data_IF_844842822731
#
_entry.id   IF_844842822731
#
_cell.length_a   1.000
_cell.length_b   1.000
_cell.length_c   1.000
_cell.angle_alpha   90.00
_cell.angle_beta   90.00
_cell.angle_gamma   90.00
#
_symmetry.space_group_name_H-M   'P 1'
#
loop_
_entity.id
_entity.type
_entity.pdbx_description
1 polymer ?
#
# COMPACT_ATOMS: atom_id res chain seq x y z
N UNK A 1 4.51 6.88 -15.44
CA UNK A 1 5.31 7.55 -17.13
C UNK A 1 5.84 6.63 -18.32
N UNK A 2 5.92 7.04 -19.48
CA UNK A 2 6.49 6.24 -20.33
C UNK A 2 7.74 7.53 -20.27
N UNK A 3 8.79 7.34 -20.68
CA UNK A 3 9.81 8.32 -20.57
C UNK A 3 10.91 7.77 -21.61
N UNK A 4 11.20 8.77 -22.27
CA UNK A 4 12.51 8.46 -23.45
C UNK A 4 13.84 8.21 -22.02
N UNK A 5 15.08 7.77 -23.04
CA UNK A 5 16.31 7.71 -22.31
C UNK A 5 17.18 9.28 -22.02
N UNK A 6 17.58 9.60 -20.69
CA UNK A 6 17.95 10.75 -20.66
C UNK A 6 16.39 11.93 -20.68
N UNK A 7 15.43 11.09 -20.54
CA UNK A 7 14.30 11.84 -19.54
C UNK A 7 13.78 12.37 -18.08
N UNK A 8 13.93 13.07 -17.08
CA UNK A 8 13.66 13.62 -16.32
C UNK A 8 12.40 14.02 -15.85
N UNK A 9 11.81 13.50 -15.12
CA UNK A 9 10.64 14.54 -15.23
C UNK A 9 10.19 14.09 -13.32
N UNK A 10 9.48 15.37 -12.88
CA UNK A 10 9.35 15.51 -11.63
C UNK A 10 7.74 14.95 -11.31
N UNK A 11 7.95 13.75 -10.38
CA UNK A 11 6.70 13.17 -9.90
C UNK A 11 5.72 14.38 -8.62
N UNK A 12 4.49 14.79 -9.64
CA UNK A 12 3.77 15.66 -9.10
C UNK A 12 2.82 14.45 -7.98
N UNK A 13 2.49 12.97 -8.76
CA UNK A 13 1.73 12.67 -7.74
C UNK A 13 2.41 11.43 -6.74
N UNK A 14 2.61 12.17 -5.45
CA UNK A 14 3.53 10.91 -4.35
C UNK A 14 2.60 9.92 -4.11
N UNK A 15 1.50 9.66 -4.58
CA UNK A 15 1.13 8.40 -4.33
C UNK A 15 1.24 7.10 -5.37
N UNK A 16 1.70 7.67 -6.36
CA UNK A 16 2.49 6.53 -7.74
C UNK A 16 3.86 6.25 -7.31
N UNK A 17 4.40 6.47 -5.92
CA UNK A 17 5.98 5.80 -5.61
C UNK A 17 5.52 4.61 -5.53
N UNK A 18 6.08 3.46 -5.87
CA UNK A 18 6.24 1.99 -5.62
C UNK A 18 7.87 1.79 -5.46
N UNK A 19 8.23 1.26 -4.36
CA UNK A 19 9.47 1.39 -4.01
C UNK A 19 10.63 0.00 -4.64
N UNK A 20 9.59 -0.55 -5.66
CA UNK A 20 10.76 -1.43 -6.74
C UNK A 20 11.94 -0.92 -7.00
N UNK A 21 12.39 -0.18 -7.43
CA UNK A 21 13.64 0.65 -7.81
C UNK A 21 13.66 2.19 -7.86
N UNK A 22 14.27 2.67 -6.61
CA UNK A 22 14.66 3.86 -6.56
C UNK A 22 16.41 4.64 -6.04
N UNK A 23 16.44 5.63 -6.20
CA UNK A 23 17.89 5.68 -5.70
C UNK A 23 17.69 7.49 -4.74
N UNK A 24 18.41 7.13 -4.36
CA UNK A 24 18.53 8.96 -3.28
C UNK A 24 19.69 8.96 -2.50
N UNK A 25 20.09 10.11 -2.40
CA UNK A 25 21.22 10.08 -1.42
C UNK A 25 21.52 9.94 -0.14
N UNK A 26 22.32 9.47 0.61
CA UNK A 26 22.59 8.72 1.67
C UNK A 26 22.20 10.37 3.21
N UNK A 27 22.44 11.33 2.26
CA UNK A 27 21.96 12.40 3.21
C UNK A 27 20.46 12.79 3.41
N UNK A 28 19.66 12.70 2.27
CA UNK A 28 18.46 12.43 2.21
C UNK A 28 17.83 12.04 2.51
N UNK A 29 18.09 10.36 2.49
CA UNK A 29 17.89 9.03 3.61
C UNK A 29 17.34 9.20 4.99
N UNK A 30 18.64 9.90 5.40
CA UNK A 30 18.89 10.41 7.03
C UNK A 30 18.25 11.38 7.42
N UNK A 31 17.44 12.17 6.58
CA UNK A 31 16.57 13.08 6.49
C UNK A 31 15.57 12.79 7.04
N UNK A 32 14.76 11.92 5.84
CA UNK A 32 13.73 11.12 5.71
C UNK A 32 13.54 10.51 6.95
N UNK A 33 14.64 9.83 7.61
CA UNK A 33 14.23 9.02 8.50
C UNK A 33 14.35 7.08 8.08
N UNK A 34 14.34 7.10 6.51
CA UNK A 34 14.14 5.37 5.82
C UNK A 34 12.19 5.25 5.94
N UNK A 35 11.98 4.07 6.19
CA UNK A 35 10.59 3.25 5.92
C UNK A 35 10.34 3.27 7.63
N UNK A 36 9.20 3.81 7.48
CA UNK A 36 8.35 3.65 9.15
C UNK A 36 8.15 2.34 9.59
N UNK A 37 9.08 1.90 10.56
CA UNK A 37 9.03 0.21 10.71
C UNK A 37 7.33 0.11 11.64
N UNK A 38 6.49 0.72 11.55
CA UNK A 38 5.01 1.06 12.37
C UNK A 38 4.51 0.07 10.70
N UNK A 39 5.11 -0.05 9.82
CA UNK A 39 4.15 -0.93 8.60
C UNK A 39 4.49 -2.00 8.23
N UNK A 40 4.09 -3.04 8.72
CA UNK A 40 4.17 -4.67 8.43
C UNK A 40 3.27 -4.95 7.67
N UNK A 41 4.14 -6.12 7.17
CA UNK A 41 3.48 -6.70 5.99
C UNK A 41 3.37 -5.85 4.82
N UNK A 42 2.12 -6.00 3.87
CA UNK A 42 1.68 -4.81 2.90
C UNK A 42 1.20 -3.81 2.86
N UNK A 43 1.51 -2.77 2.32
CA UNK A 43 0.60 -1.52 1.72
C UNK A 43 0.72 -0.51 2.46
N UNK A 44 1.23 0.50 1.87
CA UNK A 44 0.74 1.88 2.25
C UNK A 44 2.40 2.78 2.83
N UNK A 45 3.44 1.62 3.03
CA UNK A 45 4.66 2.01 3.63
C UNK A 45 5.73 2.93 2.44
N UNK A 46 5.07 2.71 1.09
CA UNK A 46 5.42 3.55 0.19
C UNK A 46 5.62 4.71 -0.15
N UNK A 47 4.02 5.12 0.33
CA UNK A 47 3.33 6.18 0.11
C UNK A 47 3.75 7.12 1.08
N UNK A 48 3.74 6.92 2.13
CA UNK A 48 4.26 7.07 3.70
C UNK A 48 5.74 7.93 3.29
N UNK A 49 6.25 6.82 2.79
CA UNK A 49 8.07 7.36 2.81
C UNK A 49 8.01 8.54 1.83
N UNK A 50 7.09 8.55 0.37
CA UNK A 50 6.66 9.45 -0.60
C UNK A 50 6.40 10.77 -0.08
N UNK A 51 5.53 10.57 0.93
CA UNK A 51 4.79 12.06 1.67
C UNK A 51 6.06 12.30 2.58
N UNK A 52 6.56 11.66 3.43
CA UNK A 52 7.50 12.39 3.90
C UNK A 52 8.39 12.72 3.23
N UNK A 53 9.30 12.57 2.31
CA UNK A 53 10.29 12.88 1.45
C UNK A 53 9.50 14.26 0.98
N UNK A 54 8.40 14.43 0.30
CA UNK A 54 7.59 15.86 0.62
C UNK A 54 7.25 17.02 1.58
N UNK A 55 7.05 15.94 2.80
CA UNK A 55 7.03 17.52 3.92
C UNK A 55 8.57 17.90 4.46
N UNK A 56 9.64 16.68 4.00
CA UNK A 56 10.75 17.32 4.41
C UNK A 56 11.57 18.31 3.44
N UNK A 57 10.52 18.71 2.52
CA UNK A 57 10.92 19.69 1.10
C UNK A 57 11.90 18.79 0.43
N UNK A 58 11.59 17.50 0.46
CA UNK A 58 11.98 16.87 -0.81
C UNK A 58 11.15 17.20 -2.16
N UNK A 59 11.75 16.58 -3.23
CA UNK A 59 10.93 16.31 -4.84
C UNK A 59 11.66 14.63 -5.17
N UNK A 60 10.52 14.28 -5.45
CA UNK A 60 10.93 13.29 -6.12
C UNK A 60 10.91 13.16 -7.93
N UNK A 61 11.96 12.31 -8.51
CA UNK A 61 11.79 12.84 -9.97
C UNK A 61 12.06 10.98 -10.68
N UNK A 62 11.15 11.04 -11.88
CA UNK A 62 11.32 9.94 -12.21
C UNK A 62 12.38 10.03 -13.68
N UNK A 63 13.15 8.97 -13.35
CA UNK A 63 14.22 9.05 -14.78
C UNK A 63 13.97 7.83 -15.29
N UNK A 64 14.08 8.66 -16.75
CA UNK A 64 14.30 7.60 -18.18
C UNK A 64 15.50 6.78 -18.05
N UNK A 65 15.77 5.64 -19.09
CA UNK A 65 17.20 5.03 -19.33
C UNK A 65 17.42 4.44 -18.03
N UNK A 66 16.68 3.82 -16.96
CA UNK A 66 17.31 3.43 -15.36
C UNK A 66 16.34 1.99 -15.61
N UNK A 67 16.42 1.56 -16.46
CA UNK A 67 15.34 0.16 -16.45
C UNK A 67 15.78 -0.98 -15.34
N UNK A 68 14.75 -1.21 -14.71
CA UNK A 68 14.60 -2.12 -13.96
C UNK A 68 13.45 -3.30 -14.51
N UNK A 69 13.99 -4.59 -14.34
CA UNK A 69 12.65 -5.44 -15.02
C UNK A 69 12.32 -6.31 -13.70
N UNK A 70 11.41 -5.92 -13.58
CA UNK A 70 10.67 -6.84 -12.50
C UNK A 70 9.89 -8.52 -12.59
N UNK A 71 10.36 -9.08 -11.81
CA UNK A 71 10.22 -10.71 -12.59
C UNK A 71 8.40 -10.79 -12.38
N UNK A 72 7.81 -11.53 -13.42
CA UNK A 72 6.55 -11.70 -13.52
C UNK A 72 6.43 -12.89 -12.67
N UNK A 73 5.29 -12.32 -11.81
CA UNK A 73 4.83 -13.35 -11.47
C UNK A 73 2.94 -12.69 -10.72
N UNK A 74 1.90 -14.12 -10.63
CA UNK A 74 0.32 -13.97 -10.64
C UNK A 74 0.70 -13.06 -9.49
N UNK A 75 -0.23 -11.77 -9.56
CA UNK A 75 -0.62 -10.93 -8.51
C UNK A 75 -2.03 -11.22 -8.40
N UNK A 76 -3.03 -10.65 -7.28
CA UNK A 76 -4.46 -10.21 -7.42
C UNK A 76 -4.72 -8.71 -7.31
N UNK A 77 -5.76 -8.44 -7.65
CA UNK A 77 -6.11 -6.44 -7.64
C UNK A 77 -7.66 -6.94 -7.50
N UNK A 78 -7.76 -6.21 -6.01
CA UNK A 78 -7.03 -5.92 -5.25
C UNK A 78 -6.38 -7.46 -4.57
N UNK A 79 -4.95 -7.04 -3.62
CA UNK A 79 -4.40 -7.73 -3.36
C UNK A 79 -5.07 -8.99 -2.35
N UNK A 80 -6.07 -9.25 -1.78
CA UNK A 80 -6.83 -10.01 -0.93
C UNK A 80 -6.44 -11.08 -0.40
N UNK A 81 -5.54 -11.19 -0.16
CA UNK A 81 -4.07 -12.45 0.67
C UNK A 81 -3.61 -11.60 1.49
N UNK A 82 -3.35 -10.32 1.08
CA UNK A 82 -3.18 -8.88 2.21
C UNK A 82 -3.96 -8.23 2.90
N UNK A 83 -5.07 -8.46 2.87
CA UNK A 83 -6.37 -7.70 3.59
C UNK A 83 -6.23 -7.23 5.02
N UNK A 84 -6.15 -8.09 5.78
CA UNK A 84 -5.45 -7.86 7.25
C UNK A 84 -4.33 -6.37 7.42
N UNK A 85 -3.53 -6.72 6.42
CA UNK A 85 -1.93 -5.94 6.60
C UNK A 85 -2.57 -4.22 5.61
N UNK A 86 -2.79 -4.33 4.26
CA UNK A 86 -3.44 -2.98 4.00
C UNK A 86 -4.70 -2.69 5.17
N UNK A 87 -5.64 -3.20 5.70
CA UNK A 87 -6.19 -2.64 6.81
C UNK A 87 -5.47 -1.62 7.95
N UNK A 88 -4.87 -2.54 8.37
CA UNK A 88 -3.95 -2.16 9.68
C UNK A 88 -3.23 -0.94 9.02
N UNK A 89 -2.39 -1.29 7.91
CA UNK A 89 -1.45 0.01 7.21
C UNK A 89 -2.50 1.32 6.98
N UNK A 90 -3.55 1.06 6.52
CA UNK A 90 -4.26 2.17 5.93
C UNK A 90 -4.43 3.10 7.28
N UNK A 91 -5.07 2.45 8.48
CA UNK A 91 -5.47 3.15 9.37
C UNK A 91 -3.74 3.73 10.20
N UNK A 92 -2.87 3.66 9.90
CA UNK A 92 -1.72 4.14 10.41
C UNK A 92 -1.36 5.22 9.34
N UNK A 93 -1.48 4.64 7.89
CA UNK A 93 -1.27 5.97 7.69
C UNK A 93 -2.44 7.03 7.68
N UNK A 94 -3.97 6.72 7.23
CA UNK A 94 -4.94 7.74 8.15
C UNK A 94 -4.65 8.66 9.41
N UNK A 95 -3.92 8.37 10.40
CA UNK A 95 -3.56 8.89 11.37
C UNK A 95 -3.02 9.89 11.18
N UNK A 96 -1.04 9.53 10.38
CA UNK A 96 -0.06 10.05 9.97
C UNK A 96 -0.78 11.76 8.97
N UNK A 97 -1.63 11.45 8.34
CA UNK A 97 -1.89 12.19 6.33
C UNK A 97 -3.21 13.07 6.66
N UNK A 98 -4.20 12.04 7.71
CA UNK A 98 -5.31 12.92 7.46
C UNK A 98 -6.14 11.88 6.55
N UNK A 99 -6.06 11.73 6.21
CA UNK A 99 -6.70 10.67 4.41
C UNK A 99 -6.60 9.27 4.31
N UNK A 100 -6.89 8.42 3.59
CA UNK A 100 -6.69 7.30 3.45
C UNK A 100 -5.89 6.93 2.02
N UNK A 101 -4.95 5.46 2.01
CA UNK A 101 -3.83 5.46 1.15
C UNK A 101 -5.06 4.38 0.40
N UNK A 102 -4.51 4.40 -1.19
CA UNK A 102 -4.84 3.02 -1.56
C UNK A 102 -6.24 2.77 -1.80
N UNK A 103 -7.33 3.58 -1.96
CA UNK A 103 -8.58 3.82 -2.00
C UNK A 103 -9.24 3.16 -3.09
N UNK A 104 -8.94 3.11 -4.26
CA UNK A 104 -9.15 2.65 -5.11
C UNK A 104 -9.44 0.57 -4.63
N UNK A 105 -8.17 0.34 -4.02
CA UNK A 105 -8.69 -1.08 -3.06
C UNK A 105 -9.47 -1.15 -1.93
N UNK A 106 -9.46 -0.22 -1.12
CA UNK A 106 -10.53 -0.17 0.58
C UNK A 106 -12.22 0.02 -0.78
N UNK A 107 -12.08 0.76 -1.78
CA UNK A 107 -13.64 0.61 -2.04
C UNK A 107 -14.17 -0.85 -2.83
N UNK A 108 -12.62 -1.63 -3.25
CA UNK A 108 -13.02 -2.91 -3.97
C UNK A 108 -13.15 -4.26 -3.08
N UNK A 109 -12.26 -3.97 -1.79
CA UNK A 109 -12.43 -4.69 -0.83
C UNK A 109 -14.45 -4.49 0.06
N UNK A 110 -14.67 -2.97 0.14
CA UNK A 110 -15.85 -3.10 0.52
C UNK A 110 -16.70 -3.47 -0.33
N UNK A 111 -16.65 -3.65 -1.65
CA UNK A 111 -17.21 -3.98 -2.96
C UNK A 111 -17.56 -5.33 -2.84
N UNK A 112 -16.54 -6.29 -2.39
CA UNK A 112 -16.81 -7.57 -2.14
C UNK A 112 -17.31 -7.93 -0.82
N UNK A 113 -17.60 -7.06 0.24
CA UNK A 113 -17.76 -7.40 1.42
C UNK A 113 -16.76 -7.61 2.09
N UNK A 114 -15.68 -7.35 2.27
CA UNK A 114 -14.30 -8.26 3.34
C UNK A 114 -14.47 -6.92 4.34
N UNK A 115 -14.60 -5.57 3.88
CA UNK A 115 -14.58 -4.29 4.82
C UNK A 115 -16.12 -3.47 4.84
N UNK A 116 -15.98 -2.67 5.70
CA UNK A 116 -16.87 -1.72 6.10
C UNK A 116 -15.82 -0.48 5.07
N UNK A 117 -16.32 0.56 4.21
CA UNK A 117 -15.73 1.44 4.10
C UNK A 117 -16.67 2.57 3.33
N UNK A 118 -16.71 3.52 4.09
CA UNK A 118 -17.57 4.53 3.82
C UNK A 118 -17.08 6.43 3.17
N UNK A 119 -15.26 5.65 3.40
CA UNK A 119 -14.49 7.29 3.44
C UNK A 119 -14.66 8.09 4.62
N UNK A 120 -14.82 7.57 5.70
CA UNK A 120 -14.61 8.17 6.87
C UNK A 120 -13.72 7.16 7.71
N UNK A 121 -14.63 5.82 7.35
CA UNK A 121 -14.39 4.81 8.51
C UNK A 121 -13.90 3.67 7.64
N UNK A 122 -12.93 2.39 8.20
CA UNK A 122 -12.57 1.88 7.94
C UNK A 122 -12.32 0.56 8.49
N UNK A 123 -13.76 -0.98 8.30
CA UNK A 123 -13.09 -2.15 9.49
C UNK A 123 -13.11 -3.06 8.31
N UNK A 124 -12.40 -4.22 9.23
CA UNK A 124 -12.48 -5.20 8.52
C UNK A 124 -13.54 -6.16 8.63
N UNK A 125 -14.44 -6.50 7.96
CA UNK A 125 -15.72 -7.63 8.23
C UNK A 125 -15.28 -9.06 8.55
N UNK A 126 -16.10 -9.64 10.01
CA UNK A 126 -15.25 -10.90 10.27
C UNK A 126 -15.97 -11.81 9.07
N UNK A 127 -15.20 -12.53 8.38
CA UNK A 127 -16.12 -13.45 7.46
C UNK A 127 -16.45 -14.64 8.44
N UNK A 128 -18.13 -14.94 8.82
CA UNK A 128 -17.96 -15.75 9.28
C UNK A 128 -18.03 -17.39 8.34
N UNK A 129 -16.81 -18.20 8.72
CA UNK A 129 -17.21 -19.36 8.19
C UNK A 129 -18.31 -20.08 8.15
N UNK A 130 -19.32 -20.50 7.34
CA UNK A 130 -21.03 -20.98 7.75
C UNK A 130 -20.47 -22.65 8.22
N UNK A 131 -20.82 -22.55 10.00
CA UNK A 131 -21.02 -23.29 10.63
C UNK A 131 -19.75 -25.15 10.14
N UNK A 132 -18.92 -25.03 10.29
CA UNK A 132 -18.88 -26.78 10.97
C UNK A 132 -20.01 -27.98 11.34
N UNK A 133 -20.93 -28.10 10.95
CA UNK A 133 -21.75 -28.92 11.39
C UNK A 133 -21.32 -30.11 12.19
N UNK A 134 -21.80 -29.91 12.96
CA UNK A 134 -21.59 -30.57 14.27
C UNK A 134 -22.44 -32.35 14.08
N UNK A 135 -21.19 -32.97 13.14
CA UNK A 135 -21.47 -34.67 12.85
C UNK A 135 -21.10 -34.75 13.99
N UNK A 136 -22.80 -35.17 15.02
CA UNK A 136 -23.20 -35.89 16.07
C UNK A 136 -23.10 -37.20 16.28
N UNK A 137 -22.06 -37.70 16.61
CA UNK A 137 -21.48 -39.58 16.75
C UNK A 137 -22.90 -39.90 17.94
N UNK A 138 -24.00 -40.77 17.14
CA UNK A 138 -24.71 -41.36 17.72
C UNK A 138 -23.51 -42.93 17.90
N UNK A 139 -23.11 -42.72 18.95
CA UNK A 139 -23.30 -44.36 19.63
C UNK A 139 -24.08 -45.30 19.61
N UNK A 140 -24.07 -46.27 18.67
CA UNK A 140 -24.35 -47.68 19.11
C UNK A 140 -23.90 -49.09 19.19
#
# INVERSE_FOLDING_TARGET
PVLTVDEVRVAEDLDLFWSLSFAMSARSWRTVGGFDEQYVGYGGEDTDFAMRIGAAGGSMVWAGGATAYHQHHPSENPPVGHLHDIVRNAHIFRRSWGRWPMVGWLEEFARRGLVRFDGDTLEELRVTQPGAAATGNRER
#
